data_IF_451273766762
#
_entry.id   IF_451273766762
#
_cell.length_a   1.000
_cell.length_b   1.000
_cell.length_c   1.000
_cell.angle_alpha   90.00
_cell.angle_beta   90.00
_cell.angle_gamma   90.00
#
_symmetry.space_group_name_H-M   'P 1'
#
loop_
_entity.id
_entity.type
_entity.pdbx_description
1 polymer ?
#
# COMPACT_ATOMS: atom_id res chain seq x y z
N UNK A 1 16.63 -16.02 -4.21
CA UNK A 1 15.72 -14.64 -3.63
C UNK A 1 14.78 -14.74 -3.89
N UNK A 2 14.09 -14.48 -3.09
CA UNK A 2 12.09 -14.57 -2.82
C UNK A 2 12.06 -13.15 -2.87
N UNK A 3 11.17 -12.70 -4.27
CA UNK A 3 10.96 -11.63 -4.76
C UNK A 3 9.71 -11.76 -4.40
N UNK A 4 8.46 -11.01 -3.20
CA UNK A 4 7.43 -11.02 -3.20
C UNK A 4 6.44 -9.53 -3.68
N UNK A 5 5.14 -9.97 -3.97
CA UNK A 5 4.32 -8.84 -4.78
C UNK A 5 3.53 -8.87 -4.08
N UNK A 6 2.56 -9.60 -3.41
CA UNK A 6 1.19 -9.34 -2.13
C UNK A 6 1.63 -8.37 -1.63
N UNK A 7 0.40 -7.81 -1.12
CA UNK A 7 0.50 -6.69 -0.57
C UNK A 7 0.56 -6.45 0.95
N UNK A 8 0.50 -7.89 1.26
CA UNK A 8 0.80 -8.23 2.99
C UNK A 8 0.43 -9.51 2.73
N UNK A 9 1.28 -9.78 4.18
CA UNK A 9 1.17 -11.70 4.46
C UNK A 9 2.35 -12.06 5.38
N UNK A 10 2.07 -13.20 5.77
CA UNK A 10 3.11 -13.65 7.48
C UNK A 10 4.10 -14.22 6.28
N UNK A 11 5.77 -13.85 6.97
CA UNK A 11 6.81 -14.02 6.45
C UNK A 11 7.71 -14.34 7.44
N UNK A 12 8.73 -15.64 7.66
CA UNK A 12 9.56 -16.24 8.77
C UNK A 12 10.77 -16.40 8.06
N UNK A 13 11.53 -16.83 9.06
CA UNK A 13 13.11 -17.58 8.66
C UNK A 13 13.12 -18.83 8.25
N UNK A 14 11.77 -19.48 7.86
CA UNK A 14 11.14 -20.77 7.12
C UNK A 14 11.74 -21.69 8.44
N UNK A 15 12.04 -21.66 9.09
CA UNK A 15 12.77 -23.14 10.26
C UNK A 15 11.56 -23.81 10.67
N UNK A 16 10.07 -23.24 10.71
CA UNK A 16 9.14 -23.81 11.24
C UNK A 16 8.97 -23.84 13.24
N UNK A 17 8.78 -25.16 13.48
CA UNK A 17 8.83 -25.18 14.94
C UNK A 17 10.78 -25.59 14.98
N UNK A 18 11.59 -25.49 14.71
CA UNK A 18 12.44 -25.89 14.60
C UNK A 18 13.64 -25.08 14.82
N UNK A 19 14.52 -25.38 15.47
CA UNK A 19 15.61 -24.08 15.06
C UNK A 19 16.41 -24.13 13.46
N UNK A 20 16.35 -22.18 13.64
CA UNK A 20 17.20 -22.38 12.55
C UNK A 20 18.42 -22.53 12.14
N UNK A 21 19.28 -22.50 10.71
CA UNK A 21 20.34 -23.05 10.80
C UNK A 21 21.73 -22.00 10.94
N UNK A 22 22.88 -23.25 11.01
CA UNK A 22 24.02 -22.18 10.94
C UNK A 22 24.12 -21.75 9.55
N UNK A 23 25.35 -20.73 9.03
CA UNK A 23 25.67 -20.62 8.04
C UNK A 23 24.99 -20.15 6.79
N UNK A 24 23.84 -19.79 7.13
CA UNK A 24 22.93 -19.82 6.21
C UNK A 24 22.82 -17.95 5.81
N UNK A 25 22.64 -17.52 5.01
CA UNK A 25 22.11 -15.93 4.27
C UNK A 25 21.19 -16.47 3.42
N UNK A 26 19.59 -15.70 4.41
CA UNK A 26 18.49 -16.08 3.37
C UNK A 26 17.93 -14.58 2.98
N UNK A 27 17.26 -14.11 2.16
CA UNK A 27 17.01 -12.75 1.14
C UNK A 27 15.47 -13.01 1.14
N UNK A 28 14.81 -11.83 1.80
CA UNK A 28 13.25 -11.82 0.95
C UNK A 28 13.11 -9.82 0.39
N UNK A 29 12.91 -9.99 -0.78
CA UNK A 29 12.64 -8.82 -0.92
C UNK A 29 11.03 -8.78 -1.29
N UNK A 30 10.34 -7.71 -0.72
CA UNK A 30 9.07 -7.52 -0.51
C UNK A 30 9.58 -5.99 -1.87
N UNK A 31 8.68 -5.90 -2.81
CA UNK A 31 8.46 -5.05 -3.90
C UNK A 31 7.51 -5.19 -4.62
N UNK A 32 5.91 -5.08 -4.17
CA UNK A 32 4.68 -4.71 -5.32
C UNK A 32 4.77 -3.60 -5.74
N UNK A 33 4.22 -3.90 -6.98
CA UNK A 33 3.55 -2.60 -7.88
C UNK A 33 2.99 -1.22 -7.24
N UNK A 34 3.71 -0.41 -7.06
CA UNK A 34 2.68 1.19 -6.64
C UNK A 34 2.95 1.17 -5.54
N UNK A 35 3.92 0.24 -4.23
CA UNK A 35 3.72 0.40 -3.38
C UNK A 35 4.82 2.00 -2.41
N UNK A 36 4.20 2.30 -1.49
CA UNK A 36 4.79 3.34 -0.63
C UNK A 36 5.71 3.04 0.12
N UNK A 37 4.77 2.82 0.86
CA UNK A 37 5.18 2.29 2.59
C UNK A 37 4.74 1.02 2.85
N UNK A 38 6.23 0.16 3.31
CA UNK A 38 5.58 -1.35 3.85
C UNK A 38 6.33 -1.47 5.37
N UNK A 39 5.33 -1.92 6.22
CA UNK A 39 5.81 -1.73 7.53
C UNK A 39 5.74 -3.43 7.43
N UNK A 40 6.85 -3.99 8.14
CA UNK A 40 7.09 -5.23 9.58
C UNK A 40 7.17 -5.10 10.51
N UNK A 41 6.46 -6.20 11.13
CA UNK A 41 5.76 -6.32 12.68
C UNK A 41 6.10 -7.88 12.77
N UNK A 42 7.23 -7.91 13.81
CA UNK A 42 7.70 -9.12 14.07
C UNK A 42 6.81 -9.59 14.93
N UNK A 43 6.15 -10.97 15.12
CA UNK A 43 5.20 -11.62 16.10
C UNK A 43 5.81 -12.58 17.42
N UNK A 44 7.39 -13.09 16.44
CA UNK A 44 8.27 -13.30 17.38
C UNK A 44 9.59 -13.37 16.62
N UNK A 45 10.87 -13.59 18.01
CA UNK A 45 12.25 -13.08 17.58
C UNK A 45 12.96 -13.63 18.85
N UNK A 46 13.81 -14.51 18.33
CA UNK A 46 14.81 -15.51 19.02
C UNK A 46 16.19 -15.62 18.41
N UNK A 47 17.15 -14.85 18.05
CA UNK A 47 18.13 -15.45 17.44
C UNK A 47 19.17 -15.23 18.48
N UNK A 48 20.76 -15.53 17.89
CA UNK A 48 22.12 -15.77 18.87
C UNK A 48 22.32 -14.26 19.12
N UNK A 49 22.34 -13.89 20.61
CA UNK A 49 22.48 -12.19 20.39
C UNK A 49 23.74 -12.08 19.97
N UNK A 50 24.11 -11.05 19.01
CA UNK A 50 25.15 -10.17 18.37
C UNK A 50 26.26 -10.92 17.61
N UNK A 51 25.53 -11.80 17.22
CA UNK A 51 26.68 -12.74 16.07
C UNK A 51 25.17 -12.97 15.01
N UNK A 52 23.90 -13.41 15.05
CA UNK A 52 22.83 -14.01 14.11
C UNK A 52 21.86 -12.48 14.28
N UNK A 53 22.21 -12.11 12.63
CA UNK A 53 21.20 -10.85 12.65
C UNK A 53 20.00 -10.72 11.72
N UNK A 54 19.14 -10.22 11.78
CA UNK A 54 18.30 -9.54 10.87
C UNK A 54 18.54 -8.08 10.64
N UNK A 55 18.90 -7.89 9.21
CA UNK A 55 18.91 -6.86 9.11
C UNK A 55 18.01 -6.46 8.00
N UNK A 56 17.58 -5.18 7.82
CA UNK A 56 16.43 -4.67 7.07
C UNK A 56 16.88 -3.59 6.44
N UNK A 57 16.80 -3.37 5.32
CA UNK A 57 16.91 -2.47 4.03
C UNK A 57 15.83 -1.81 3.82
N UNK A 58 15.70 -0.91 3.45
CA UNK A 58 14.48 0.77 2.57
C UNK A 58 15.42 0.80 1.15
N UNK A 59 15.60 0.21 0.45
CA UNK A 59 16.02 0.23 -1.31
C UNK A 59 17.21 -0.41 -0.49
N UNK A 60 18.50 0.67 -0.87
CA UNK A 60 19.86 0.23 -0.21
C UNK A 60 20.43 1.32 0.99
N UNK A 61 19.42 1.51 2.03
CA UNK A 61 19.63 2.26 2.98
C UNK A 61 19.18 1.18 3.86
N UNK A 62 20.69 0.83 4.98
CA UNK A 62 19.89 0.23 6.18
C UNK A 62 18.99 0.72 6.92
N UNK A 63 17.97 0.33 7.50
CA UNK A 63 17.07 0.85 8.50
C UNK A 63 16.85 0.48 9.58
N UNK A 64 17.32 -0.90 9.71
CA UNK A 64 17.23 -1.57 11.42
C UNK A 64 18.23 -3.20 11.03
N UNK A 65 18.24 -3.66 12.30
CA UNK A 65 19.31 -4.82 12.29
C UNK A 65 19.39 -5.15 13.99
N UNK A 66 19.09 -6.49 14.35
CA UNK A 66 18.35 -7.44 15.34
C UNK A 66 18.98 -8.51 15.45
N UNK A 67 19.48 -8.66 16.84
CA UNK A 67 19.45 -10.12 16.92
C UNK A 67 19.24 -10.30 18.37
N UNK A 68 19.11 -11.34 19.04
CA UNK A 68 18.79 -11.43 20.73
C UNK A 68 17.09 -12.01 20.46
N UNK A 69 17.19 -11.89 21.53
CA UNK A 69 15.20 -12.32 21.64
C UNK A 69 14.39 -11.12 21.97
N UNK A 70 14.56 -9.76 22.25
CA UNK A 70 13.82 -8.62 22.37
C UNK A 70 13.05 -8.37 21.04
N UNK A 71 12.01 -8.50 21.25
CA UNK A 71 10.85 -8.10 19.99
C UNK A 71 11.06 -6.73 19.07
N UNK A 72 11.96 -6.38 17.81
CA UNK A 72 11.64 -5.37 17.17
C UNK A 72 10.82 -4.61 17.52
N UNK A 73 11.01 -3.32 17.04
CA UNK A 73 9.49 -2.23 16.99
C UNK A 73 9.28 -2.72 15.77
N UNK A 74 8.13 -1.95 15.49
CA UNK A 74 7.65 -2.11 13.96
C UNK A 74 8.28 -1.15 13.15
N UNK A 75 8.93 -1.70 12.07
CA UNK A 75 9.80 -1.09 10.91
C UNK A 75 9.15 -0.74 9.93
N UNK A 76 9.67 0.56 9.48
CA UNK A 76 8.91 0.70 7.85
C UNK A 76 9.58 1.06 7.13
N UNK A 77 9.12 0.97 6.04
CA UNK A 77 10.20 1.37 4.61
C UNK A 77 9.42 1.93 4.12
N UNK A 78 9.88 3.46 3.52
CA UNK A 78 9.11 4.53 2.98
C UNK A 78 9.65 4.47 1.28
N UNK A 79 10.43 3.69 0.59
CA UNK A 79 10.61 4.15 -0.76
C UNK A 79 9.86 2.47 -2.02
N UNK A 80 9.02 2.40 -1.03
CA UNK A 80 8.17 1.29 -1.38
C UNK A 80 8.26 0.02 -1.70
N UNK A 81 9.75 -0.49 -1.46
CA UNK A 81 10.68 -1.65 -1.12
C UNK A 81 11.03 -1.96 0.22
N UNK A 82 11.25 -3.04 0.42
CA UNK A 82 12.43 -3.76 1.70
C UNK A 82 12.32 -4.80 1.46
N UNK A 83 14.06 -4.88 1.81
CA UNK A 83 14.34 -6.09 1.91
C UNK A 83 14.89 -6.72 3.45
N UNK A 84 14.83 -7.90 3.58
CA UNK A 84 15.04 -8.46 5.12
C UNK A 84 16.21 -9.41 4.53
N UNK A 85 17.25 -9.29 5.54
CA UNK A 85 18.57 -10.42 5.52
C UNK A 85 18.46 -10.97 6.68
N UNK A 86 18.51 -12.24 6.43
CA UNK A 86 18.54 -12.82 7.58
C UNK A 86 20.20 -13.59 7.70
N UNK A 87 21.55 -13.48 8.81
CA UNK A 87 22.61 -13.93 8.33
C UNK A 87 22.97 -14.65 9.75
N UNK A 88 23.75 -15.76 9.15
CA UNK A 88 23.87 -16.86 10.94
C UNK A 88 25.58 -17.26 10.75
N UNK A 89 25.76 -16.95 12.11
CA UNK A 89 27.41 -17.84 12.21
C UNK A 89 27.52 -19.36 11.95
N UNK A 90 28.68 -20.00 12.15
CA UNK A 90 28.73 -21.20 12.82
C UNK A 90 28.31 -21.85 13.92
N UNK A 91 27.60 -21.11 14.63
CA UNK A 91 27.40 -21.89 16.43
C UNK A 91 26.53 -20.99 16.65
N UNK A 92 25.23 -21.93 17.64
CA UNK A 92 24.27 -21.93 18.02
C UNK A 92 23.33 -21.40 17.41
N UNK A 93 22.22 -22.13 17.36
CA UNK A 93 20.83 -21.57 16.75
C UNK A 93 19.86 -21.51 18.02
N UNK A 94 18.63 -20.89 17.26
CA UNK A 94 17.32 -20.58 18.16
C UNK A 94 15.94 -21.08 17.08
N UNK A 95 14.90 -20.32 18.10
CA UNK A 95 13.35 -20.29 16.90
C UNK A 95 13.21 -19.52 15.87
N UNK A 96 14.50 -19.01 16.33
CA UNK A 96 14.47 -17.61 14.75
C UNK A 96 13.14 -16.74 14.91
N UNK A 97 12.77 -16.27 13.72
CA UNK A 97 12.03 -15.36 13.60
C UNK A 97 10.31 -15.68 12.63
N UNK A 98 8.96 -14.85 13.19
CA UNK A 98 8.00 -14.68 12.63
C UNK A 98 7.90 -13.10 12.39
N UNK A 99 7.54 -13.08 11.13
CA UNK A 99 6.79 -11.53 10.99
C UNK A 99 5.49 -11.58 10.40
N UNK A 100 5.17 -10.26 10.32
CA UNK A 100 3.70 -9.97 9.44
C UNK A 100 4.07 -8.46 8.70
N UNK A 101 3.83 -8.71 7.52
CA UNK A 101 4.15 -7.16 6.58
C UNK A 101 2.61 -6.70 5.93
N UNK A 102 2.65 -5.44 6.13
CA UNK A 102 1.83 -5.06 4.89
C UNK A 102 2.06 -3.84 4.50
N UNK A 103 1.67 -3.67 3.44
CA UNK A 103 2.04 -2.68 2.12
C UNK A 103 0.94 -1.41 2.37
N UNK A 104 1.56 -0.01 1.92
CA UNK A 104 0.70 1.15 1.45
C UNK A 104 0.71 1.23 0.28
N UNK A 105 -0.21 1.00 -0.86
CA UNK A 105 0.09 1.50 -2.33
C UNK A 105 -0.60 2.99 -2.20
N UNK A 106 0.42 3.31 -3.19
CA UNK A 106 -0.36 4.96 -3.23
C UNK A 106 -1.54 4.52 -3.74
N UNK A 107 -2.25 5.38 -4.02
CA UNK A 107 -3.41 5.77 -4.41
C UNK A 107 -2.62 6.59 -5.76
N UNK A 108 -2.52 5.76 -7.03
CA UNK A 108 -1.81 6.59 -7.93
C UNK A 108 -3.28 7.35 -8.39
N UNK A 109 -2.73 8.74 -8.07
CA UNK A 109 -3.23 9.85 -9.07
C UNK A 109 -2.77 9.66 -10.46
N UNK A 110 -3.12 8.84 -11.27
CA UNK A 110 -2.88 8.56 -12.23
C UNK A 110 -3.19 9.70 -13.26
N UNK A 111 -1.62 10.42 -13.07
CA UNK A 111 -1.65 11.79 -13.77
C UNK A 111 -1.72 11.47 -15.26
N UNK A 112 -1.29 10.22 -15.84
CA UNK A 112 -1.51 9.73 -17.39
C UNK A 112 -2.78 9.28 -17.97
N UNK A 113 -4.09 9.48 -17.38
CA UNK A 113 -5.24 8.34 -17.53
C UNK A 113 -5.98 9.59 -18.54
N UNK A 114 -5.89 11.37 -18.40
CA UNK A 114 -6.24 12.05 -18.44
C UNK A 114 -7.74 12.21 -18.45
N UNK A 115 -7.76 11.59 -16.65
CA UNK A 115 -9.22 12.18 -15.67
C UNK A 115 -8.59 13.13 -14.91
N UNK A 116 -9.34 14.04 -14.99
CA UNK A 116 -9.38 14.99 -13.85
C UNK A 116 -10.63 15.34 -13.18
N UNK A 117 -10.43 15.57 -12.01
CA UNK A 117 -11.45 15.80 -11.12
C UNK A 117 -11.24 17.34 -10.17
N UNK A 118 -11.75 18.15 -10.29
CA UNK A 118 -11.70 19.24 -9.91
C UNK A 118 -13.14 20.52 -10.00
N UNK A 119 -12.98 21.61 -9.14
CA UNK A 119 -12.17 21.89 -7.98
C UNK A 119 -12.42 21.00 -6.88
N UNK A 120 -10.96 20.43 -6.26
CA UNK A 120 -10.97 19.81 -4.47
C UNK A 120 -10.14 20.77 -4.01
N UNK A 121 -10.42 21.70 -2.62
CA UNK A 121 -12.39 20.98 -2.55
C UNK A 121 -13.45 22.04 -3.88
N UNK A 122 -14.44 20.92 -3.71
CA UNK A 122 -15.21 21.84 -4.31
C UNK A 122 -16.25 22.24 -3.16
N UNK A 123 -16.73 23.52 -4.35
CA UNK A 123 -18.47 24.27 -3.37
C UNK A 123 -19.74 23.59 -4.28
N UNK A 124 -20.38 24.23 -4.69
CA UNK A 124 -21.48 23.55 -5.71
C UNK A 124 -21.54 22.97 -7.00
N UNK A 125 -20.27 22.77 -7.84
CA UNK A 125 -19.97 21.96 -8.76
C UNK A 125 -18.24 21.23 -8.45
N UNK A 126 -18.43 20.21 -9.06
CA UNK A 126 -17.55 19.34 -9.36
C UNK A 126 -17.22 18.96 -10.66
N UNK A 127 -16.12 19.30 -11.56
CA UNK A 127 -16.07 19.08 -13.08
C UNK A 127 -14.97 17.66 -12.79
N UNK A 128 -15.84 16.78 -13.96
CA UNK A 128 -14.99 15.95 -14.55
C UNK A 128 -14.42 16.02 -15.93
N UNK A 129 -13.01 16.12 -15.87
CA UNK A 129 -12.79 16.34 -17.33
C UNK A 129 -11.78 14.92 -17.57
N UNK A 130 -12.60 14.32 -18.87
CA UNK A 130 -11.93 12.99 -19.19
C UNK A 130 -11.10 12.92 -20.54
N UNK A 131 -10.43 12.16 -20.92
CA UNK A 131 -9.64 12.04 -22.47
C UNK A 131 -10.96 11.32 -23.22
N UNK A 132 -10.94 11.40 -24.54
CA UNK A 132 -11.71 11.09 -25.24
C UNK A 132 -11.61 9.68 -25.43
N UNK A 133 -10.47 8.83 -25.05
CA UNK A 133 -9.75 7.76 -24.89
C UNK A 133 -10.67 6.88 -23.53
N UNK A 134 -10.84 7.30 -22.97
CA UNK A 134 -11.69 6.77 -21.67
C UNK A 134 -12.93 6.19 -21.44
N UNK A 135 -13.63 6.62 -22.45
CA UNK A 135 -14.96 6.51 -22.90
C UNK A 135 -15.88 6.35 -21.36
N UNK A 136 -15.99 7.46 -20.33
CA UNK A 136 -16.57 7.37 -19.08
C UNK A 136 -18.65 6.89 -18.94
N UNK A 137 -18.97 5.86 -18.77
CA UNK A 137 -20.13 5.99 -18.79
C UNK A 137 -20.71 6.41 -17.19
N UNK A 138 -20.41 5.94 -16.28
CA UNK A 138 -21.25 6.26 -15.09
C UNK A 138 -20.21 6.58 -14.01
N UNK A 139 -21.00 7.76 -13.61
CA UNK A 139 -20.33 8.48 -12.03
C UNK A 139 -21.44 8.14 -10.92
N UNK A 140 -21.06 8.08 -10.03
CA UNK A 140 -21.16 7.35 -8.54
C UNK A 140 -20.27 8.26 -7.62
N UNK A 141 -20.85 8.90 -6.69
CA UNK A 141 -20.65 9.54 -5.46
C UNK A 141 -20.76 8.75 -4.26
N UNK A 142 -20.01 8.70 -3.12
CA UNK A 142 -20.66 7.66 -2.17
C UNK A 142 -19.80 8.69 -1.13
N UNK A 143 -20.40 8.71 0.28
CA UNK A 143 -20.07 9.24 1.19
C UNK A 143 -19.48 8.60 1.98
N UNK A 144 -18.60 9.04 3.40
CA UNK A 144 -17.57 7.74 3.95
C UNK A 144 -18.69 6.52 4.52
N UNK A 145 -19.62 6.60 4.67
CA UNK A 145 -20.23 4.78 4.60
C UNK A 145 -20.32 4.27 3.80
N UNK A 146 -19.96 4.33 2.28
CA UNK A 146 -20.31 3.80 1.54
C UNK A 146 -21.67 4.05 0.95
N UNK A 147 -22.12 4.80 1.45
CA UNK A 147 -23.84 4.67 0.89
C UNK A 147 -23.35 6.00 -0.69
N UNK A 148 -24.21 5.06 -1.60
CA UNK A 148 -24.32 6.36 -2.91
C UNK A 148 -25.38 7.08 -2.60
N UNK A 149 -24.62 8.57 -2.43
CA UNK A 149 -25.57 10.02 -2.76
C UNK A 149 -25.73 10.14 -4.15
N UNK A 150 -25.05 9.74 -4.90
CA UNK A 150 -25.16 10.53 -6.02
C UNK A 150 -24.73 9.66 -7.48
N UNK A 151 -25.52 9.40 -8.42
CA UNK A 151 -25.34 8.56 -9.70
C UNK A 151 -25.67 9.41 -10.50
N UNK A 152 -24.78 9.50 -11.56
CA UNK A 152 -24.82 9.70 -13.42
C UNK A 152 -25.07 8.77 -13.96
N UNK A 153 -25.29 8.22 -15.13
CA UNK A 153 -25.25 7.37 -16.64
C UNK A 153 -25.35 8.46 -18.01
N UNK A 154 -24.22 7.81 -18.57
CA UNK A 154 -24.47 8.23 -19.89
C UNK A 154 -23.34 9.69 -20.37
N UNK A 155 -22.16 9.94 -19.34
CA UNK A 155 -21.48 11.30 -19.50
C UNK A 155 -21.30 11.57 -21.27
N UNK A 156 -21.49 12.87 -21.43
CA UNK A 156 -21.02 13.07 -22.27
C UNK A 156 -19.22 13.21 -22.24
N UNK A 157 -19.37 13.07 -23.27
CA UNK A 157 -17.60 13.16 -24.11
C UNK A 157 -17.00 14.55 -23.63
N UNK A 158 -15.79 14.95 -22.90
CA UNK A 158 -15.23 16.22 -22.91
C UNK A 158 -15.21 16.33 -21.28
N UNK A 159 -15.50 17.70 -20.89
CA UNK A 159 -15.83 18.22 -19.81
C UNK A 159 -17.70 18.55 -18.87
N UNK A 160 -17.79 17.52 -17.77
CA UNK A 160 -18.73 17.07 -17.17
C UNK A 160 -19.02 17.62 -15.94
N UNK A 161 -20.30 18.51 -15.54
CA UNK A 161 -20.24 19.34 -14.36
C UNK A 161 -20.80 18.86 -13.36
N UNK A 162 -21.09 18.29 -12.47
CA UNK A 162 -21.99 17.52 -11.34
C UNK A 162 -21.87 19.02 -10.23
N UNK A 163 -22.97 18.86 -10.41
CA UNK A 163 -24.14 19.83 -9.12
C UNK A 163 -23.47 19.50 -7.77
N UNK A 164 -23.20 20.09 -7.00
CA UNK A 164 -23.03 19.18 -5.35
C UNK A 164 -23.42 20.14 -4.40
N UNK A 165 -24.70 20.84 -4.91
CA UNK A 165 -25.32 21.95 -4.00
C UNK A 165 -25.83 21.09 -2.82
N UNK A 166 -26.26 20.25 -3.54
CA UNK A 166 -27.32 19.18 -2.34
C UNK A 166 -26.18 18.16 -1.26
N UNK A 167 -25.01 18.18 -1.59
CA UNK A 167 -24.19 17.70 -0.64
C UNK A 167 -23.76 18.09 0.52
N UNK A 168 -23.56 17.65 2.14
CA UNK A 168 -23.33 18.53 2.73
C UNK A 168 -22.01 18.37 3.16
N UNK A 169 -21.40 19.52 3.28
CA UNK A 169 -19.75 19.51 3.55
C UNK A 169 -19.01 18.75 4.59
N UNK A 170 -17.96 17.65 3.55
CA UNK A 170 -17.14 16.23 3.92
C UNK A 170 -16.37 15.70 2.84
N UNK A 171 -16.03 14.50 3.05
CA UNK A 171 -15.33 13.95 2.26
C UNK A 171 -16.21 12.68 1.55
N UNK A 172 -16.23 12.65 0.06
CA UNK A 172 -16.54 11.78 -0.59
C UNK A 172 -16.06 11.21 -1.35
N UNK A 173 -16.25 9.90 -1.76
CA UNK A 173 -15.08 8.93 -3.44
C UNK A 173 -16.35 9.33 -4.33
N UNK A 174 -15.57 10.05 -5.13
CA UNK A 174 -16.31 9.88 -7.11
C UNK A 174 -15.83 8.34 -7.45
N UNK A 175 -16.27 7.70 -7.84
CA UNK A 175 -16.38 6.31 -8.52
C UNK A 175 -16.83 6.91 -10.43
N UNK A 176 -15.71 6.14 -11.14
CA UNK A 176 -16.06 6.83 -12.37
C UNK A 176 -15.94 5.33 -13.12
N UNK A 177 -16.91 5.05 -13.99
CA UNK A 177 -16.49 3.37 -14.44
C UNK A 177 -16.62 3.48 -16.17
N UNK A 178 -16.04 3.04 -16.71
CA UNK A 178 -16.58 2.60 -18.10
C UNK A 178 -16.96 0.95 -18.44
N UNK A 179 -16.73 0.31 -19.35
CA UNK A 179 -16.88 -0.83 -19.45
C UNK A 179 -15.81 -1.78 -19.22
N UNK A 180 -14.49 -1.44 -19.27
CA UNK A 180 -13.60 -2.34 -18.93
C UNK A 180 -12.59 -1.68 -17.58
N UNK A 181 -13.03 -0.69 -17.24
CA UNK A 181 -12.30 -0.25 -15.80
C UNK A 181 -13.08 0.54 -14.97
N UNK A 182 -12.87 0.86 -13.82
CA UNK A 182 -13.46 1.61 -12.57
C UNK A 182 -11.75 2.25 -12.07
N UNK A 183 -12.75 3.81 -11.81
CA UNK A 183 -11.43 4.87 -11.14
C UNK A 183 -11.89 5.59 -10.31
N UNK A 184 -11.37 5.68 -9.03
CA UNK A 184 -12.28 5.87 -7.83
C UNK A 184 -11.11 7.46 -7.48
N UNK A 185 -11.80 8.35 -6.98
CA UNK A 185 -11.01 9.80 -6.59
C UNK A 185 -11.34 10.10 -5.08
N UNK A 186 -10.90 10.49 -4.11
CA UNK A 186 -11.66 11.16 -3.06
C UNK A 186 -11.47 12.82 -3.67
N UNK A 187 -12.66 13.24 -2.57
CA UNK A 187 -13.43 14.47 -2.83
C UNK A 187 -13.47 15.14 -1.58
N UNK A 188 -13.26 16.37 -1.51
CA UNK A 188 -13.72 17.37 -0.29
C UNK A 188 -14.83 18.37 -0.91
N UNK A 189 -16.11 18.24 -0.43
CA UNK A 189 -16.78 19.13 -0.67
C UNK A 189 -16.95 20.31 0.53
N UNK A 190 -16.90 21.24 0.60
CA UNK A 190 -16.73 22.63 1.11
C UNK A 190 -17.76 24.00 0.30
N UNK A 191 -18.99 24.05 1.13
CA UNK A 191 -19.66 25.56 1.12
C UNK A 191 -19.36 26.67 1.85
#
# INVERSE_FOLDING_TARGET
>A
NNVITELGGEISDGSGPANYQNLTTCIWMIQPENSEEIDLVFNSFNTEADHDFVTIYDGSDKIGEYSGSELPPVITAVNGMMTIVFSTNSSNTDLGWDAYFSVITGVEEDLNTGLEIFPNPADNMLQIRSSRTMNIKTVKIYNMLGTVVMSELNLPEGITSINTAGLSNGMYIVELSNSNSTFSKKVVIKH
#
